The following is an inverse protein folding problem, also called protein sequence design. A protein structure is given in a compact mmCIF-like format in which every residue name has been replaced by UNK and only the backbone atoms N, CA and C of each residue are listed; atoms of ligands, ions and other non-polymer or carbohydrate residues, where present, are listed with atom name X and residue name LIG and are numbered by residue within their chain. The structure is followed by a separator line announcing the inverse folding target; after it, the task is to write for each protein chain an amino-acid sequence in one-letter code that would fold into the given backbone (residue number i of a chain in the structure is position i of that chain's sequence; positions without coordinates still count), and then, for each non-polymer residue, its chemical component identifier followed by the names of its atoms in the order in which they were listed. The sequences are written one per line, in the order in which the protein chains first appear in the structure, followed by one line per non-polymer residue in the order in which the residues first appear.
data_IF_944095831510
#
_entry.id   IF_944095831510
#
_cell.length_a   1.000
_cell.length_b   1.000
_cell.length_c   1.000
_cell.angle_alpha   90.00
_cell.angle_beta   90.00
_cell.angle_gamma   90.00
#
_symmetry.space_group_name_H-M   'P 1'
#
loop_
_entity.id
_entity.type
_entity.pdbx_description
1 polymer ?
#
# COMPACT_ATOMS: atom_id res chain seq x y z
N UNK A 1 -4.73 11.02 -22.44
CA UNK A 1 -3.87 10.21 -21.70
C UNK A 1 -2.73 11.08 -21.13
N UNK A 2 -2.55 10.64 -19.99
CA UNK A 2 -1.10 11.66 -19.40
C UNK A 2 0.02 10.68 -19.74
N UNK A 3 0.84 11.90 -20.34
CA UNK A 3 1.77 11.08 -20.93
C UNK A 3 2.85 10.96 -20.40
N UNK A 4 4.15 9.95 -20.14
CA UNK A 4 5.40 10.26 -19.19
C UNK A 4 6.56 11.06 -20.09
N UNK A 5 6.91 12.22 -18.72
CA UNK A 5 7.95 12.91 -19.97
C UNK A 5 8.93 12.45 -19.48
N UNK A 6 9.64 11.65 -20.26
CA UNK A 6 11.09 10.58 -20.14
C UNK A 6 12.31 11.36 -19.78
N UNK A 7 12.43 12.96 -20.29
CA UNK A 7 13.37 13.65 -19.61
C UNK A 7 13.57 13.98 -18.01
N UNK A 8 11.99 14.00 -17.41
CA UNK A 8 11.56 14.15 -15.95
C UNK A 8 11.97 12.41 -15.33
N UNK A 9 11.55 11.88 -15.84
CA UNK A 9 11.75 10.15 -15.37
C UNK A 9 13.17 10.37 -15.29
N UNK A 10 14.09 10.18 -16.38
CA UNK A 10 15.72 9.74 -15.76
C UNK A 10 16.28 11.78 -14.86
N UNK A 11 15.67 12.45 -14.97
CA UNK A 11 16.27 13.48 -13.84
C UNK A 11 16.36 12.58 -12.37
N UNK A 12 14.63 11.74 -12.10
CA UNK A 12 14.21 11.74 -11.05
C UNK A 12 14.65 10.24 -10.72
N UNK A 13 15.55 9.46 -11.07
CA UNK A 13 16.08 7.94 -10.78
C UNK A 13 17.24 8.69 -9.65
N UNK A 14 17.89 10.01 -10.12
CA UNK A 14 19.27 10.65 -9.22
C UNK A 14 18.14 11.01 -7.94
N UNK A 15 17.52 11.13 -7.69
CA UNK A 15 16.69 11.59 -6.54
C UNK A 15 16.22 10.55 -5.87
N UNK A 16 15.75 10.54 -4.48
CA UNK A 16 15.47 9.74 -3.33
C UNK A 16 14.06 10.25 -2.60
N UNK A 17 13.47 9.45 -2.83
CA UNK A 17 11.76 9.29 -2.56
C UNK A 17 11.89 9.94 -0.73
N UNK A 18 11.36 10.71 -0.25
CA UNK A 18 10.52 10.91 1.07
C UNK A 18 9.29 10.72 1.38
N UNK A 19 9.24 10.31 2.65
CA UNK A 19 7.77 10.36 3.71
C UNK A 19 7.32 11.76 3.65
N UNK A 20 6.50 11.76 3.45
CA UNK A 20 5.19 13.04 3.36
C UNK A 20 5.33 13.72 2.26
N UNK A 21 4.19 14.90 2.62
CA UNK A 21 4.06 15.26 1.71
C UNK A 21 4.98 16.49 1.45
N UNK A 22 5.62 17.72 0.51
CA UNK A 22 6.38 18.02 0.45
C UNK A 22 5.99 19.57 -0.53
N UNK A 23 7.35 20.40 -0.58
CA UNK A 23 6.93 21.77 -1.55
C UNK A 23 7.47 21.29 -3.12
N UNK A 24 7.33 22.01 -3.79
CA UNK A 24 7.83 21.93 -5.35
C UNK A 24 9.22 22.57 -5.22
N UNK A 25 10.52 21.82 -5.67
CA UNK A 25 11.96 22.07 -5.84
C UNK A 25 12.66 21.75 -4.55
N UNK A 26 11.95 20.90 -3.65
CA UNK A 26 12.59 20.20 -2.26
C UNK A 26 12.88 18.76 -2.00
N UNK A 27 12.07 18.34 -2.13
CA UNK A 27 11.85 16.56 -2.25
C UNK A 27 10.66 16.27 -2.81
N UNK A 28 10.37 14.90 -2.77
CA UNK A 28 9.63 13.75 -3.37
C UNK A 28 8.64 12.78 -2.76
N UNK A 29 7.65 13.01 -2.35
CA UNK A 29 6.79 11.65 -1.72
C UNK A 29 6.73 10.72 -3.42
N UNK A 30 6.18 9.61 -2.77
CA UNK A 30 6.18 8.77 -4.71
C UNK A 30 5.07 9.17 -5.39
N UNK A 31 3.99 9.93 -4.84
CA UNK A 31 3.22 10.03 -5.88
C UNK A 31 3.51 11.54 -6.52
N UNK A 32 3.79 12.53 -5.68
CA UNK A 32 4.70 14.14 -6.23
C UNK A 32 5.39 13.46 -7.19
N UNK A 33 6.31 12.65 -7.51
CA UNK A 33 6.93 11.52 -8.20
C UNK A 33 6.27 11.68 -9.59
N UNK A 34 5.63 11.06 -9.47
CA UNK A 34 4.17 10.83 -10.50
C UNK A 34 3.89 11.84 -10.80
N UNK A 35 3.01 12.75 -10.44
CA UNK A 35 2.70 14.22 -10.72
C UNK A 35 3.99 14.71 -11.62
N UNK A 36 4.81 15.26 -11.19
CA UNK A 36 6.30 15.76 -11.90
C UNK A 36 6.22 14.82 -13.49
N UNK A 37 6.62 13.41 -13.13
CA UNK A 37 6.83 12.49 -14.46
C UNK A 37 5.66 12.51 -15.33
N UNK A 38 4.60 12.96 -14.74
CA UNK A 38 3.17 12.89 -15.71
C UNK A 38 2.95 14.37 -16.37
N UNK A 39 3.62 15.36 -16.12
CA UNK A 39 3.62 16.68 -15.98
C UNK A 39 2.82 17.35 -15.79
N UNK A 40 1.55 17.15 -14.36
CA UNK A 40 0.80 17.40 -13.97
C UNK A 40 1.03 18.49 -12.89
N UNK A 41 0.38 19.30 -12.16
CA UNK A 41 0.42 20.20 -11.04
C UNK A 41 0.89 19.31 -10.03
N UNK A 42 2.10 20.15 -9.07
CA UNK A 42 2.48 19.49 -7.74
C UNK A 42 1.47 18.76 -7.10
N UNK A 43 1.69 17.75 -6.86
CA UNK A 43 0.29 17.01 -6.04
C UNK A 43 0.93 15.53 -5.46
N UNK A 44 0.66 15.48 -4.63
CA UNK A 44 0.40 14.06 -4.05
C UNK A 44 -0.97 13.53 -3.93
N UNK A 45 -1.75 13.71 -4.98
CA UNK A 45 -3.15 13.10 -5.69
C UNK A 45 -3.18 13.51 -6.75
N UNK A 46 -2.25 12.88 -7.88
CA UNK A 46 -2.15 13.16 -9.15
C UNK A 46 -3.27 12.31 -9.81
N UNK A 47 -4.11 13.23 -10.90
CA UNK A 47 -5.52 12.89 -11.57
C UNK A 47 -5.10 11.83 -12.49
N UNK A 48 -3.66 11.61 -13.01
CA UNK A 48 -3.80 10.36 -14.18
C UNK A 48 -3.16 8.74 -12.83
N UNK A 49 -3.79 9.22 -11.85
CA UNK A 49 -3.68 7.91 -10.91
C UNK A 49 -5.03 7.62 -10.45
N UNK A 50 -4.97 5.75 -10.14
CA UNK A 50 -6.24 5.57 -9.65
C UNK A 50 -6.13 6.27 -7.89
N UNK A 51 -7.29 6.37 -7.77
CA UNK A 51 -7.30 7.14 -6.11
C UNK A 51 -7.10 5.72 -5.45
N UNK A 52 -7.67 4.97 -5.62
CA UNK A 52 -7.12 3.22 -4.53
C UNK A 52 -5.38 3.11 -5.17
N UNK A 53 -4.65 3.33 -5.76
CA UNK A 53 -3.54 2.94 -6.17
C UNK A 53 -2.88 4.44 -5.32
N UNK A 54 -3.42 5.11 -5.68
CA UNK A 54 -2.42 6.76 -4.68
C UNK A 54 -2.97 6.48 -3.18
N UNK A 55 -3.74 6.42 -2.94
CA UNK A 55 -4.00 6.12 -1.62
C UNK A 55 -2.84 4.85 -0.72
N UNK A 56 -2.79 3.57 -1.38
CA UNK A 56 -2.21 2.67 -0.87
C UNK A 56 -0.70 3.04 -1.25
N UNK A 57 0.18 3.33 -2.16
CA UNK A 57 1.34 4.26 -2.28
C UNK A 57 1.50 5.28 -1.39
N UNK A 58 0.37 6.30 -1.37
CA UNK A 58 0.65 7.37 0.07
C UNK A 58 1.19 6.78 1.80
N UNK A 59 0.41 5.96 2.14
CA UNK A 59 0.02 5.59 2.91
C UNK A 59 1.98 4.16 2.99
N UNK A 60 1.44 3.58 2.29
CA UNK A 60 2.69 2.73 1.94
C UNK A 60 4.45 3.57 2.14
N UNK A 61 4.28 4.82 1.28
CA UNK A 61 5.35 5.61 1.35
C UNK A 61 5.74 5.97 2.66
N UNK A 62 4.95 6.55 3.50
CA UNK A 62 5.01 7.42 5.03
C UNK A 62 5.34 6.11 6.04
N UNK A 63 4.65 5.23 5.52
CA UNK A 63 5.39 3.64 6.87
C UNK A 63 6.51 3.17 6.48
N UNK A 64 7.14 3.44 5.33
CA UNK A 64 8.70 2.93 5.12
C UNK A 64 9.82 3.64 5.54
N UNK A 65 10.57 2.16 6.74
CA UNK A 65 11.53 3.07 7.67
C UNK A 65 12.79 3.75 7.15
N UNK A 66 13.13 3.61 5.65
CA UNK A 66 14.22 4.58 4.73
C UNK A 66 13.96 4.61 3.81
N UNK A 67 14.25 6.23 3.26
CA UNK A 67 14.51 6.75 1.91
C UNK A 67 15.12 5.38 0.56
N UNK A 68 15.92 5.13 1.22
CA UNK A 68 16.43 3.26 0.61
C UNK A 68 15.59 2.82 0.34
N UNK A 69 15.04 2.49 1.65
CA UNK A 69 13.59 1.47 0.91
C UNK A 69 12.52 2.00 -0.06
N UNK A 70 12.34 3.62 0.20
CA UNK A 70 11.20 3.87 -0.61
C UNK A 70 11.33 3.74 -1.89
N UNK A 71 12.84 3.73 -2.15
CA UNK A 71 14.09 3.95 -3.71
C UNK A 71 13.30 2.63 -4.09
N UNK A 72 14.16 1.75 -3.27
CA UNK A 72 13.91 0.61 -3.91
C UNK A 72 12.88 -0.23 -4.45
N UNK A 73 11.31 -0.15 -3.33
CA UNK A 73 10.04 -0.32 -3.84
C UNK A 73 9.41 0.06 -4.44
N UNK A 74 9.20 1.47 -3.97
CA UNK A 74 8.64 2.60 -5.08
C UNK A 74 8.91 3.00 -5.95
N UNK A 75 10.17 3.71 -6.59
CA UNK A 75 10.74 4.20 -7.44
C UNK A 75 10.09 3.56 -8.71
N UNK A 76 10.23 1.77 -9.17
CA UNK A 76 9.70 0.87 -10.13
C UNK A 76 8.07 1.26 -10.32
N UNK A 77 7.40 1.52 -9.38
CA UNK A 77 5.84 2.28 -9.59
C UNK A 77 5.82 3.61 -10.20
N UNK A 78 6.68 4.21 -10.57
CA UNK A 78 6.62 6.05 -10.68
C UNK A 78 5.86 5.86 -12.24
N UNK A 79 7.06 5.40 -13.14
CA UNK A 79 6.38 5.21 -14.68
C UNK A 79 4.47 4.33 -14.61
N UNK A 80 4.80 3.58 -13.74
CA UNK A 80 3.81 2.22 -14.45
C UNK A 80 2.04 2.99 -13.69
N UNK A 81 1.91 4.07 -12.96
CA UNK A 81 0.95 4.09 -12.33
C UNK A 81 0.54 5.30 -12.77
N UNK A 82 1.11 5.88 -14.04
CA UNK A 82 0.41 7.09 -14.98
C UNK A 82 -0.36 6.58 -15.79
N UNK A 83 -1.71 6.83 -16.00
CA UNK A 83 -2.70 6.36 -16.68
C UNK A 83 -3.51 5.24 -15.96
N UNK A 84 -3.12 5.43 -15.14
CA UNK A 84 -4.03 4.17 -13.86
C UNK A 84 -5.33 4.53 -14.09
N UNK A 85 -5.69 6.09 -14.11
CA UNK A 85 -7.01 6.39 -13.46
C UNK A 85 -8.21 6.36 -14.61
N UNK A 86 -9.23 4.81 -13.90
CA UNK A 86 -10.19 4.32 -14.70
C UNK A 86 -11.22 4.07 -13.38
N UNK A 87 -12.27 4.87 -13.47
CA UNK A 87 -13.58 4.89 -12.86
C UNK A 87 -14.34 3.37 -12.48
N UNK A 88 -14.20 2.54 -13.72
CA UNK A 88 -14.98 1.52 -14.05
C UNK A 88 -13.46 0.41 -12.73
N UNK A 89 -12.34 0.67 -12.64
CA UNK A 89 -11.71 -0.61 -11.84
C UNK A 89 -11.46 -0.21 -10.58
N UNK A 90 -11.83 1.13 -10.46
CA UNK A 90 -11.77 1.53 -8.91
C UNK A 90 -12.31 0.73 -7.70
N UNK A 91 -13.46 -0.35 -7.72
CA UNK A 91 -14.45 -0.91 -7.14
C UNK A 91 -13.84 -1.78 -7.35
N UNK A 92 -12.88 -2.36 -8.41
CA UNK A 92 -11.97 -4.07 -8.23
C UNK A 92 -10.74 -3.77 -7.39
N UNK A 93 -9.87 -2.64 -7.43
CA UNK A 93 -9.19 -2.26 -7.01
C UNK A 93 -9.34 -1.94 -5.56
N UNK A 94 -10.30 -1.41 -4.99
CA UNK A 94 -10.36 -1.08 -3.73
C UNK A 94 -10.96 -2.46 -3.07
N UNK A 95 -11.45 -3.83 -3.75
CA UNK A 95 -12.01 -4.72 -3.17
C UNK A 95 -10.50 -6.06 -3.02
N UNK A 96 -9.27 -5.68 -3.95
CA UNK A 96 -7.91 -6.49 -4.11
C UNK A 96 -7.68 -6.00 -2.34
N UNK A 97 -6.90 -4.50 -2.65
CA UNK A 97 -6.50 -3.59 -1.46
C UNK A 97 -7.17 -4.44 -0.07
N UNK A 98 -8.68 -4.12 0.05
CA UNK A 98 -9.42 -4.63 1.49
C UNK A 98 -8.87 -6.21 1.81
N UNK A 99 -9.08 -7.16 0.15
CA UNK A 99 -8.43 -8.38 0.65
C UNK A 99 -7.22 -8.96 1.30
N UNK A 100 -6.59 -8.05 0.86
CA UNK A 100 -4.84 -8.10 0.81
C UNK A 100 -4.59 -7.78 2.28
N UNK A 101 -5.27 -6.20 2.84
CA UNK A 101 -5.47 -5.79 3.94
C UNK A 101 -6.37 -6.81 5.14
N UNK A 102 -7.42 -7.63 4.93
CA UNK A 102 -7.65 -8.56 5.63
C UNK A 102 -7.10 -9.57 6.16
N UNK A 103 -6.90 -10.62 4.71
CA UNK A 103 -6.50 -11.71 4.48
C UNK A 103 -5.07 -11.90 4.33
N UNK A 104 -4.18 -11.19 4.38
CA UNK A 104 -2.76 -10.86 4.16
C UNK A 104 -1.74 -10.21 5.34
N UNK A 105 -1.88 -8.94 5.30
CA UNK A 105 -1.66 -7.99 5.99
C UNK A 105 -1.67 -7.98 7.11
N UNK A 106 -2.82 -8.26 7.76
CA UNK A 106 -3.47 -8.32 9.55
C UNK A 106 -3.01 -9.92 9.80
N UNK A 107 -3.75 -10.78 9.51
CA UNK A 107 -3.09 -11.80 9.60
C UNK A 107 -1.49 -12.02 10.28
N UNK A 108 -0.70 -11.51 9.50
CA UNK A 108 0.50 -11.50 9.61
C UNK A 108 1.03 -11.14 10.85
N UNK A 109 0.75 -9.45 11.27
CA UNK A 109 1.01 -8.96 12.31
C UNK A 109 0.32 -9.68 13.83
N UNK A 110 -0.98 -10.60 13.47
CA UNK A 110 -1.57 -10.71 14.65
C UNK A 110 -0.83 -12.61 14.67
N UNK A 111 -0.14 -13.02 14.11
CA UNK A 111 0.77 -14.33 14.41
C UNK A 111 2.22 -13.80 14.55
N UNK A 112 2.57 -12.30 14.75
CA UNK A 112 3.49 -11.52 15.33
C UNK A 112 2.86 -11.11 16.57
N UNK A 113 2.21 -10.94 16.79
CA UNK A 113 1.15 -10.60 18.14
C UNK A 113 1.07 -12.05 19.40
N UNK A 114 1.45 -13.31 18.72
CA UNK A 114 0.75 -14.40 19.12
C UNK A 114 -0.38 -15.20 19.48
N UNK A 115 -1.20 -14.77 18.09
CA UNK A 115 -3.05 -14.28 17.74
C UNK A 115 -2.90 -15.03 16.69
N UNK A 116 -2.68 -16.18 16.98
CA UNK A 116 -2.70 -17.18 15.73
C UNK A 116 -3.92 -17.76 15.71
N UNK A 117 -4.91 -18.02 16.66
CA UNK A 117 -5.95 -18.61 16.10
C UNK A 117 -7.01 -17.18 15.77
N UNK A 118 -6.46 -16.05 15.60
CA UNK A 118 -7.49 -14.89 14.88
C UNK A 118 -6.37 -14.33 13.66
N UNK A 119 -5.07 -15.02 13.25
CA UNK A 119 -5.09 -14.71 12.11
C UNK A 119 -5.30 -16.04 10.66
N UNK A 120 -5.19 -17.42 11.51
CA UNK A 120 -5.92 -18.47 10.92
C UNK A 120 -7.68 -18.15 10.30
N UNK A 121 -8.47 -17.41 11.31
CA UNK A 121 -9.73 -17.15 11.27
C UNK A 121 -9.76 -16.05 10.14
N UNK A 122 -8.97 -14.89 9.78
CA UNK A 122 -8.91 -13.97 8.93
C UNK A 122 -8.42 -14.76 7.31
N UNK A 123 -7.46 -15.51 7.69
CA UNK A 123 -6.54 -16.00 6.35
C UNK A 123 -7.76 -17.14 5.86
N UNK A 124 -8.67 -18.03 6.39
CA UNK A 124 -9.85 -18.74 5.97
C UNK A 124 -10.70 -17.80 5.27
N UNK A 125 -10.89 -16.97 5.15
CA UNK A 125 -12.21 -16.08 5.16
C UNK A 125 -11.74 -16.30 3.12
N UNK A 126 -12.92 -16.39 2.43
CA UNK A 126 -13.38 -16.17 0.95
C UNK A 126 -12.72 -15.05 0.56
N UNK A 127 -12.02 -15.31 -0.55
CA UNK A 127 -11.56 -14.02 -1.46
C UNK A 127 -12.51 -12.89 -1.83
N UNK A 128 -11.73 -11.52 -1.44
CA UNK A 128 -13.02 -10.55 -1.23
C UNK A 128 -12.66 -10.12 -2.56
N UNK A 129 -13.74 -10.47 -3.56
CA UNK A 129 -14.11 -10.06 -4.80
C UNK A 129 -15.74 -9.45 -5.00
N UNK A 130 -16.69 -9.26 -4.29
CA UNK A 130 -17.64 -8.47 -4.28
C UNK A 130 -17.93 -7.55 -2.46
N UNK A 131 -18.86 -6.50 -2.94
CA UNK A 131 -19.13 -5.77 -2.12
C UNK A 131 -20.24 -6.65 -1.22
N UNK A 132 -20.79 -7.41 -1.54
CA UNK A 132 -22.05 -8.08 -1.05
C UNK A 132 -21.60 -9.31 -0.14
N UNK A 133 -20.14 -9.74 -0.16
CA UNK A 133 -19.60 -10.21 0.80
C UNK A 133 -18.73 -9.88 2.35
N UNK A 134 -18.92 -8.03 2.69
CA UNK A 134 -18.77 -7.02 3.89
C UNK A 134 -19.27 -7.67 4.50
N UNK A 135 -21.00 -7.74 4.72
CA UNK A 135 -21.71 -8.17 5.71
C UNK A 135 -21.44 -9.23 6.54
N UNK A 136 -20.91 -10.74 5.90
CA UNK A 136 -20.48 -11.89 6.10
C UNK A 136 -19.30 -11.47 6.77
N UNK A 137 -18.45 -11.11 6.50
CA UNK A 137 -17.04 -10.64 7.08
C UNK A 137 -17.00 -9.73 8.10
N UNK A 138 -17.97 -9.17 8.11
CA UNK A 138 -17.88 -7.84 9.74
C UNK A 138 -17.58 -8.33 11.33
N UNK A 139 -18.22 -9.67 11.23
CA UNK A 139 -18.36 -10.21 12.30
C UNK A 139 -16.82 -10.99 13.03
N UNK A 140 -16.20 -11.63 12.14
CA UNK A 140 -15.17 -12.11 12.35
C UNK A 140 -13.84 -10.95 12.32
N UNK A 141 -13.99 -10.28 11.51
CA UNK A 141 -12.93 -8.97 11.75
C UNK A 141 -13.13 -8.11 12.85
N UNK A 142 -14.48 -7.97 13.42
CA UNK A 142 -14.71 -7.60 14.78
C UNK A 142 -14.19 -7.82 16.21
N UNK A 143 -14.18 -9.14 16.20
CA UNK A 143 -13.54 -9.63 17.07
C UNK A 143 -12.55 -10.04 17.37
N UNK A 144 -11.61 -10.49 15.69
CA UNK A 144 -10.42 -10.59 15.92
C UNK A 144 -9.62 -8.58 16.49
N UNK A 145 -10.40 -7.82 16.05
CA UNK A 145 -10.12 -6.23 16.48
C UNK A 145 -9.89 -6.00 17.85
N UNK A 146 -10.61 -6.63 18.72
CA UNK A 146 -10.88 -6.43 20.03
C UNK A 146 -9.84 -7.50 20.72
N UNK A 147 -9.55 -8.67 19.91
CA UNK A 147 -8.28 -9.63 21.05
C UNK A 147 -6.99 -9.10 20.62
N UNK A 148 -7.11 -8.75 19.04
CA UNK A 148 -5.66 -7.42 18.73
C UNK A 148 -5.46 -6.17 19.64
N UNK A 149 -6.41 -5.59 20.13
CA UNK A 149 -6.37 -4.35 20.51
C UNK A 149 -5.78 -5.10 21.97
N UNK A 150 -5.96 -6.08 22.84
CA UNK A 150 -5.78 -6.21 24.19
C UNK A 150 -4.41 -6.78 23.79
N UNK A 151 -3.59 -7.63 22.77
CA UNK A 151 -2.42 -7.95 22.68
C UNK A 151 -1.17 -6.74 22.16
N UNK A 152 -2.01 -5.71 21.28
CA UNK A 152 -0.89 -4.44 20.78
C UNK A 152 -0.29 -3.95 22.10
N UNK A 153 -1.01 -3.49 22.97
CA UNK A 153 -0.38 -3.01 24.10
C UNK A 153 0.89 -3.17 24.84
N UNK A 154 0.81 -4.71 25.37
CA UNK A 154 1.95 -6.00 25.11
C UNK A 154 2.84 -6.32 24.48
N UNK A 155 2.65 -6.24 23.16
CA UNK A 155 3.68 -6.74 21.94
C UNK A 155 4.59 -5.32 21.25
N UNK A 156 4.01 -3.99 21.80
CA UNK A 156 4.91 -2.88 21.55
C UNK A 156 6.17 -2.83 21.89
N UNK A 157 6.46 -3.51 23.27
CA UNK A 157 7.59 -3.18 24.02
C UNK A 157 8.73 -4.68 22.97
N UNK A 158 8.32 -5.37 23.12
CA UNK A 158 9.18 -6.81 22.59
C UNK A 158 9.47 -6.74 21.09
N UNK A 159 8.74 -5.93 20.21
CA UNK A 159 8.41 -6.21 18.45
C UNK A 159 9.32 -5.65 18.19
N UNK A 160 10.28 -4.96 18.17
CA UNK A 160 11.27 -4.31 17.34
C UNK A 160 12.37 -5.38 16.42
N UNK A 161 12.69 -6.00 17.23
CA UNK A 161 13.92 -7.51 16.51
C UNK A 161 13.23 -8.56 16.16
N UNK A 162 11.56 -9.03 16.25
CA UNK A 162 11.17 -9.72 15.46
C UNK A 162 10.23 -9.58 14.30
N UNK A 163 10.32 -8.78 14.33
CA UNK A 163 9.25 -7.89 13.30
C UNK A 163 10.14 -7.79 11.68
N UNK A 164 11.44 -8.03 11.45
CA UNK A 164 12.02 -7.59 10.63
C UNK A 164 11.58 -8.37 9.50
N UNK A 165 11.57 -9.65 9.55
CA UNK A 165 11.44 -10.46 8.77
C UNK A 165 9.55 -10.94 8.09
N UNK A 166 8.83 -10.54 8.88
CA UNK A 166 7.61 -10.21 8.35
C UNK A 166 7.16 -8.62 7.55
N UNK A 167 8.04 -7.71 8.36
CA UNK A 167 7.88 -6.49 7.47
C UNK A 167 8.08 -6.46 6.08
N UNK A 168 9.88 -7.27 5.80
CA UNK A 168 9.76 -7.62 4.68
C UNK A 168 9.18 -8.33 3.99
N UNK A 169 8.44 -10.01 4.24
CA UNK A 169 7.39 -10.56 3.35
C UNK A 169 6.29 -9.60 3.28
N UNK A 170 6.03 -9.19 4.00
CA UNK A 170 4.49 -7.72 3.66
C UNK A 170 5.12 -6.84 2.58
N UNK A 171 6.09 -6.15 2.80
CA UNK A 171 6.50 -5.38 1.53
C UNK A 171 6.72 -6.33 0.19
N UNK A 172 7.39 -7.22 0.12
CA UNK A 172 7.22 -8.03 -1.26
C UNK A 172 5.27 -8.27 -1.52
N UNK A 173 4.64 -9.01 -0.52
CA UNK A 173 3.59 -8.94 -0.62
C UNK A 173 2.66 -7.71 -1.45
N UNK A 174 2.90 -6.52 -0.49
CA UNK A 174 2.47 -5.13 -1.32
C UNK A 174 3.17 -4.63 -2.74
N UNK A 175 3.91 -5.14 -2.87
CA UNK A 175 4.46 -4.86 -4.51
C UNK A 175 3.52 -5.82 -5.61
N UNK A 176 3.69 -7.14 -5.18
CA UNK A 176 2.91 -7.54 -5.79
C UNK A 176 1.30 -7.30 -6.13
N UNK A 177 0.73 -6.66 -5.14
CA UNK A 177 -0.86 -6.04 -5.10
C UNK A 177 -0.59 -5.02 -5.83
N UNK A 178 0.31 -3.87 -5.83
CA UNK A 178 -0.17 -3.16 -6.32
C UNK A 178 -0.18 -3.39 -8.09
N UNK A 179 0.94 -4.46 -8.11
CA UNK A 179 1.44 -4.51 -9.66
C UNK A 179 0.38 -5.33 -10.13
N UNK A 180 -0.56 -6.03 -9.28
CA UNK A 180 -2.22 -6.34 -9.56
C UNK A 180 -3.12 -5.57 -9.75
N UNK A 181 -3.13 -4.90 -9.33
CA UNK A 181 -4.44 -3.18 -8.90
C UNK A 181 -4.00 -2.39 -10.64
N UNK A 182 -2.54 -2.42 -10.68
CA UNK A 182 -2.11 -1.81 -12.36
C UNK A 182 -2.69 -2.79 -12.86
N UNK A 183 -2.57 -3.78 -13.44
CA UNK A 183 -2.75 -4.87 -14.70
C UNK A 183 -4.25 -5.12 -14.65
N UNK A 184 -5.43 -5.20 -13.50
CA UNK A 184 -6.43 -4.85 -13.38
C UNK A 184 -7.15 -4.72 -14.34
N UNK A 185 -8.01 -5.00 -15.06
CA UNK A 185 -8.44 -4.64 -16.84
C UNK A 185 -10.31 -5.14 -16.11
#
# INVERSE_FOLDING_TARGET
MSQIIEERLKKFEKWSLKAGAHSPDSTFCVLEAVAYVAGEPWSDHPECVCPVIGAFLRVWNDGLPSDAERDRLLKPFIAKVVGTRNKNLERKRGLMASDWLIRVHTPAWLRLAGLVSQAERLESLPEITDMAQFPSIKGPIEAVREDARAAWDAARAAAKKKLSPTIHKLQESAVELVQRMIDAR
#
